data_IF_441410857254
#
_entry.id   IF_441410857254
#
_cell.length_a   1.000
_cell.length_b   1.000
_cell.length_c   1.000
_cell.angle_alpha   90.00
_cell.angle_beta   90.00
_cell.angle_gamma   90.00
#
_symmetry.space_group_name_H-M   'P 1'
#
loop_
_entity.id
_entity.type
_entity.pdbx_description
1 polymer ?
#
# COMPACT_ATOMS: atom_id res chain seq x y z
N UNK A 1 3.13 2.47 -15.24
CA UNK A 1 2.96 2.60 -13.62
C UNK A 1 2.62 3.67 -13.13
N UNK A 2 1.92 4.42 -12.50
CA UNK A 2 1.81 5.77 -11.81
C UNK A 2 3.08 5.25 -10.44
N UNK A 3 3.49 4.95 -9.97
CA UNK A 3 4.76 5.07 -9.11
C UNK A 3 6.04 5.25 -9.76
N UNK A 4 6.10 5.18 -11.25
CA UNK A 4 6.91 5.87 -12.11
C UNK A 4 7.14 7.07 -12.70
N UNK A 5 5.55 7.85 -12.00
CA UNK A 5 5.89 9.25 -12.36
C UNK A 5 6.24 10.12 -11.46
N UNK A 6 7.02 10.83 -11.57
CA UNK A 6 7.31 12.09 -10.73
C UNK A 6 6.18 12.59 -10.05
N UNK A 7 5.95 12.98 -8.94
CA UNK A 7 4.51 13.15 -8.12
C UNK A 7 5.02 13.86 -6.50
N UNK A 8 4.46 14.69 -5.99
CA UNK A 8 4.61 15.31 -4.91
C UNK A 8 3.07 15.26 -4.49
N UNK A 9 3.10 15.04 -3.42
CA UNK A 9 1.74 15.16 -2.22
C UNK A 9 1.71 16.73 -2.19
N UNK A 10 0.22 17.46 -2.63
CA UNK A 10 0.29 18.90 -2.40
C UNK A 10 -1.02 19.22 -1.35
N UNK A 11 -1.54 18.32 -0.97
CA UNK A 11 -2.82 18.83 0.04
C UNK A 11 -2.98 17.28 0.87
N UNK A 12 -3.83 17.76 1.34
CA UNK A 12 -4.47 16.57 2.57
C UNK A 12 -6.21 16.96 2.55
N UNK A 13 -6.92 15.93 2.85
CA UNK A 13 -8.11 16.24 3.35
C UNK A 13 -8.73 15.03 4.27
N UNK A 14 -9.89 15.15 5.15
CA UNK A 14 -9.91 14.07 6.03
C UNK A 14 -9.09 13.55 7.09
N UNK A 15 -9.19 12.78 7.42
CA UNK A 15 -7.82 11.90 8.60
C UNK A 15 -6.83 11.21 7.58
N UNK A 16 -7.33 10.41 6.39
CA UNK A 16 -6.03 9.61 5.73
C UNK A 16 -6.04 10.15 4.25
N UNK A 17 -6.76 11.49 3.51
CA UNK A 17 -6.79 11.30 1.86
C UNK A 17 -5.58 12.84 1.89
N UNK A 18 -4.48 11.63 0.83
CA UNK A 18 -3.84 12.82 0.14
C UNK A 18 -4.05 13.09 -1.37
N UNK A 19 -3.90 14.20 -1.57
CA UNK A 19 -3.63 14.96 -3.17
C UNK A 19 -1.89 15.05 -4.24
N UNK A 20 -1.67 14.17 -4.95
CA UNK A 20 -0.72 14.53 -5.38
C UNK A 20 -1.08 14.65 -6.76
N UNK A 21 -0.22 15.75 -7.23
CA UNK A 21 0.30 15.94 -8.45
C UNK A 21 1.00 15.01 -9.23
N UNK A 22 0.80 14.80 -10.17
CA UNK A 22 1.98 13.55 -11.17
C UNK A 22 2.20 14.44 -12.32
N UNK A 23 3.83 14.30 -12.74
CA UNK A 23 4.05 15.30 -13.62
C UNK A 23 4.64 14.19 -14.67
N UNK A 24 4.35 13.86 -15.90
CA UNK A 24 4.46 13.22 -16.48
C UNK A 24 5.47 13.05 -17.66
N UNK A 25 6.12 15.01 -17.59
CA UNK A 25 7.23 15.32 -18.59
C UNK A 25 8.36 15.90 -17.70
N UNK A 26 8.26 15.10 -16.38
CA UNK A 26 9.42 15.51 -15.47
C UNK A 26 10.73 13.79 -15.85
N UNK A 27 11.45 14.03 -17.11
CA UNK A 27 11.93 12.64 -17.37
C UNK A 27 12.25 12.32 -16.33
N UNK A 28 12.71 11.05 -16.07
CA UNK A 28 13.50 10.14 -15.07
C UNK A 28 15.09 10.02 -15.58
N UNK A 29 15.67 11.19 -14.39
CA UNK A 29 17.40 11.28 -14.47
C UNK A 29 17.66 10.02 -14.04
N UNK A 30 19.05 9.41 -13.97
CA UNK A 30 19.26 7.80 -13.90
C UNK A 30 18.76 7.56 -11.95
N UNK A 31 18.77 8.61 -11.27
CA UNK A 31 18.46 8.51 -9.99
C UNK A 31 16.60 7.87 -9.79
N UNK A 32 16.05 7.72 -10.95
CA UNK A 32 14.43 7.97 -10.66
C UNK A 32 13.13 8.69 -10.99
N UNK A 33 12.00 8.77 -10.87
CA UNK A 33 10.86 9.97 -11.35
C UNK A 33 11.59 10.47 -9.98
N UNK A 34 11.67 11.25 -9.73
CA UNK A 34 11.93 12.68 -8.81
C UNK A 34 11.93 14.00 -9.34
N UNK A 35 11.08 14.84 -8.72
CA UNK A 35 11.19 16.31 -8.72
C UNK A 35 12.88 17.14 -7.96
N UNK A 36 12.93 17.58 -9.02
CA UNK A 36 14.39 18.50 -8.53
C UNK A 36 13.68 19.66 -7.50
N UNK A 37 14.45 20.06 -6.60
CA UNK A 37 14.57 21.36 -6.08
C UNK A 37 14.06 22.38 -6.85
N UNK A 38 14.78 22.60 -7.95
CA UNK A 38 14.12 23.47 -8.87
C UNK A 38 12.40 23.20 -9.43
N UNK A 39 12.44 21.96 -9.55
CA UNK A 39 10.78 22.27 -10.02
C UNK A 39 10.16 21.59 -8.88
N UNK A 40 10.57 21.50 -7.68
CA UNK A 40 9.44 22.21 -6.36
C UNK A 40 9.31 24.02 -6.09
N UNK A 41 10.54 24.84 -6.42
CA UNK A 41 10.63 26.23 -6.40
C UNK A 41 9.33 26.72 -7.59
N UNK A 42 10.09 25.81 -8.52
CA UNK A 42 9.10 26.55 -9.84
C UNK A 42 7.25 26.24 -9.60
N UNK A 43 7.23 24.81 -9.35
CA UNK A 43 5.32 24.64 -8.69
C UNK A 43 5.00 25.44 -7.60
N UNK A 44 5.78 26.04 -6.24
CA UNK A 44 5.57 26.46 -5.45
C UNK A 44 5.26 28.06 -5.92
N UNK A 45 6.46 28.61 -6.71
CA UNK A 45 6.30 29.99 -7.34
C UNK A 45 5.73 30.31 -8.26
N UNK A 46 5.51 29.98 -9.33
CA UNK A 46 4.42 29.42 -10.55
C UNK A 46 3.29 29.17 -10.28
N UNK A 47 3.22 27.95 -10.22
CA UNK A 47 1.86 26.96 -10.06
C UNK A 47 1.02 27.59 -8.74
N UNK A 48 1.53 27.16 -7.33
CA UNK A 48 0.88 27.01 -6.03
C UNK A 48 0.22 28.51 -5.59
N UNK A 49 1.06 29.24 -5.25
CA UNK A 49 1.19 30.44 -4.85
C UNK A 49 0.38 32.02 -5.76
N UNK A 50 0.48 31.24 -7.42
CA UNK A 50 -0.02 32.46 -8.13
C UNK A 50 -1.66 31.86 -8.63
N UNK A 51 -1.71 30.91 -8.70
CA UNK A 51 -3.32 30.29 -8.90
C UNK A 51 -3.90 30.35 -7.37
N UNK A 52 -3.41 30.48 -5.94
CA UNK A 52 -4.13 30.79 -4.55
C UNK A 52 -4.13 32.06 -4.59
N UNK A 53 -3.19 33.32 -5.13
CA UNK A 53 -3.58 34.68 -4.83
C UNK A 53 -4.21 35.57 -6.11
N UNK A 54 -4.86 33.91 -6.99
CA UNK A 54 -5.57 34.94 -8.34
C UNK A 54 -6.92 34.28 -7.81
N UNK A 55 -7.22 33.30 -7.20
CA UNK A 55 -8.25 32.45 -7.00
C UNK A 55 -9.15 32.95 -5.43
N UNK A 56 -8.04 33.19 -4.58
CA UNK A 56 -8.34 33.88 -3.08
C UNK A 56 -7.58 35.20 -2.79
N UNK A 57 -7.44 35.98 -3.56
CA UNK A 57 -6.37 37.00 -2.83
C UNK A 57 -6.54 37.86 -1.79
N UNK A 58 -7.55 37.69 -0.64
CA UNK A 58 -7.48 37.80 0.63
C UNK A 58 -6.33 36.84 1.14
N UNK A 59 -6.17 35.60 1.27
CA UNK A 59 -5.17 35.01 1.80
C UNK A 59 -3.90 35.00 1.47
N UNK A 60 -3.41 35.74 0.18
CA UNK A 60 -2.37 36.36 0.07
C UNK A 60 -1.05 36.30 0.99
N UNK A 61 -1.49 37.01 2.16
CA UNK A 61 -0.57 37.07 3.54
C UNK A 61 -0.47 36.21 3.91
N UNK A 62 -1.30 35.11 4.01
CA UNK A 62 -1.04 33.48 4.82
C UNK A 62 0.32 32.53 4.63
N UNK A 63 0.18 32.91 2.46
CA UNK A 63 1.06 32.28 2.24
C UNK A 63 2.60 32.65 2.03
N UNK A 64 3.86 31.93 2.30
CA UNK A 64 5.55 31.79 2.23
C UNK A 64 4.67 32.59 0.78
N UNK A 65 6.29 34.20 0.93
CA UNK A 65 6.39 34.99 -1.02
C UNK A 65 6.61 34.00 -1.39
N UNK A 66 7.43 33.34 -1.60
CA UNK A 66 8.87 32.41 -2.29
C UNK A 66 8.47 30.83 -1.16
N UNK A 67 9.05 29.96 -2.44
CA UNK A 67 9.43 28.54 -2.03
C UNK A 67 10.69 28.85 -0.97
N UNK A 68 11.49 29.38 -1.27
CA UNK A 68 12.57 29.94 -0.04
C UNK A 68 12.30 30.63 1.49
N UNK A 69 11.28 31.15 1.14
CA UNK A 69 10.61 31.71 2.62
C UNK A 69 9.67 30.92 3.16
N UNK A 70 9.19 29.57 2.02
CA UNK A 70 8.53 28.25 2.73
C UNK A 70 9.59 26.89 3.36
N UNK A 71 10.21 27.09 2.62
CA UNK A 71 11.63 26.17 3.69
C UNK A 71 12.29 27.04 4.62
N UNK A 72 12.84 28.08 4.45
CA UNK A 72 13.15 28.55 5.54
C UNK A 72 12.04 28.51 6.60
N UNK A 73 10.57 29.09 6.95
CA UNK A 73 9.96 29.17 7.89
C UNK A 73 10.05 27.71 8.38
N UNK A 74 9.69 26.51 7.30
CA UNK A 74 9.17 25.60 7.77
C UNK A 74 11.23 24.61 8.58
N UNK A 75 11.60 25.15 8.67
CA UNK A 75 13.37 24.33 9.69
C UNK A 75 13.51 25.05 10.68
N UNK A 76 13.95 23.82 11.53
CA UNK A 76 13.55 24.18 13.12
C UNK A 76 15.17 24.22 13.17
N UNK A 77 15.66 24.52 14.57
CA UNK A 77 16.87 25.25 15.13
C UNK A 77 18.18 23.93 14.77
N UNK A 78 17.30 22.71 14.51
CA UNK A 78 18.19 21.17 14.16
C UNK A 78 18.33 21.05 12.54
N UNK A 79 17.93 21.57 12.02
CA UNK A 79 17.68 21.78 10.22
C UNK A 79 16.22 20.36 9.86
N UNK A 80 15.93 20.41 10.53
CA UNK A 80 14.28 19.42 10.94
C UNK A 80 12.88 20.85 9.76
N UNK A 81 12.16 19.73 8.81
CA UNK A 81 11.21 20.11 7.98
C UNK A 81 10.32 20.05 8.91
N UNK A 82 9.40 21.12 9.09
CA UNK A 82 8.10 21.25 9.63
C UNK A 82 6.67 22.30 9.06
N UNK A 83 6.23 21.25 7.70
CA UNK A 83 5.58 22.11 6.88
C UNK A 83 3.91 22.29 7.55
N UNK A 84 3.58 24.12 7.60
CA UNK A 84 2.58 24.05 7.95
C UNK A 84 1.31 23.57 6.78
N UNK A 85 0.33 24.13 7.01
CA UNK A 85 -0.90 23.45 6.04
C UNK A 85 -1.79 24.83 5.53
N UNK A 86 -2.30 25.31 4.56
CA UNK A 86 -2.76 26.40 4.27
C UNK A 86 -4.12 25.63 3.47
N UNK A 87 -5.76 26.23 4.55
CA UNK A 87 -6.96 25.52 3.75
C UNK A 87 -6.92 25.91 2.51
N UNK A 88 -8.10 25.48 1.19
CA UNK A 88 -8.34 26.31 0.52
C UNK A 88 -9.78 26.03 0.56
N UNK A 89 -11.23 26.64 0.45
CA UNK A 89 -12.07 26.39 0.37
C UNK A 89 -12.56 25.24 -0.86
N UNK A 90 -14.00 24.87 -0.25
CA UNK A 90 -14.05 23.44 -1.10
C UNK A 90 -14.72 24.00 -2.87
N UNK A 91 -15.90 25.30 -2.62
CA UNK A 91 -16.18 25.80 -3.94
C UNK A 91 -14.99 26.90 -4.60
N UNK A 92 -14.02 26.34 -4.33
CA UNK A 92 -12.37 26.91 -5.12
C UNK A 92 -11.75 26.05 -5.51
N UNK A 93 -12.05 24.89 -5.25
CA UNK A 93 -10.73 23.93 -5.34
C UNK A 93 -10.80 23.56 -7.23
N UNK A 94 -12.02 23.28 -7.34
CA UNK A 94 -12.00 23.23 -9.50
C UNK A 94 -11.22 24.54 -10.12
N UNK A 95 -11.70 26.03 -9.64
CA UNK A 95 -11.26 27.13 -9.92
C UNK A 95 -9.31 26.71 -9.91
N UNK A 96 -9.05 26.34 -8.50
CA UNK A 96 -7.96 26.43 -7.91
C UNK A 96 -6.76 25.37 -8.92
N UNK A 97 -7.31 23.93 -9.60
CA UNK A 97 -7.31 23.25 -9.97
C UNK A 97 -6.83 24.32 -11.47
N UNK A 98 -7.68 23.98 -12.36
CA UNK A 98 -7.89 25.01 -13.53
C UNK A 98 -7.16 25.56 -14.04
N UNK A 99 -6.51 26.96 -12.79
CA UNK A 99 -5.71 28.01 -12.98
C UNK A 99 -4.14 27.41 -12.59
N UNK A 100 -3.89 26.43 -11.86
CA UNK A 100 -2.60 25.68 -11.54
C UNK A 100 -2.51 24.92 -12.65
N UNK A 101 -3.04 24.21 -13.14
CA UNK A 101 -3.18 24.12 -14.57
C UNK A 101 -2.37 24.86 -15.82
N UNK A 102 -3.19 25.76 -15.84
CA UNK A 102 -2.89 27.12 -16.64
C UNK A 102 -1.42 27.76 -16.67
N UNK A 103 -0.92 27.45 -15.26
CA UNK A 103 0.01 28.64 -14.87
C UNK A 103 1.14 27.79 -14.96
N UNK A 104 1.13 26.39 -15.23
CA UNK A 104 2.03 25.33 -15.44
C UNK A 104 1.98 25.07 -16.78
N UNK A 105 0.89 25.15 -17.75
CA UNK A 105 0.70 25.06 -19.14
C UNK A 105 2.76 24.89 -20.52
N UNK A 106 2.99 26.19 -19.72
CA UNK A 106 4.03 26.31 -20.75
C UNK A 106 5.67 25.78 -20.06
N UNK A 107 5.96 24.64 -18.78
CA UNK A 107 6.71 24.99 -17.93
C UNK A 107 7.21 23.35 -18.72
N UNK A 108 8.79 23.48 -18.85
CA UNK A 108 9.04 22.29 -19.46
C UNK A 108 9.15 21.04 -19.13
N UNK A 109 9.01 20.54 -17.58
CA UNK A 109 8.66 19.23 -16.90
C UNK A 109 7.57 18.99 -15.82
N UNK A 110 6.52 20.40 -15.55
CA UNK A 110 5.93 20.55 -14.98
C UNK A 110 4.27 20.26 -15.48
N UNK A 111 4.45 20.69 -16.83
CA UNK A 111 3.09 21.23 -17.66
C UNK A 111 2.58 20.18 -17.52
N UNK A 112 0.93 19.60 -18.21
CA UNK A 112 0.08 19.22 -17.87
C UNK A 112 0.06 17.96 -16.84
N UNK A 113 0.05 18.50 -15.35
CA UNK A 113 -0.39 17.49 -14.44
C UNK A 113 -1.46 16.95 -14.28
N UNK A 114 -1.33 15.65 -13.61
CA UNK A 114 -2.35 15.24 -12.96
C UNK A 114 -2.71 14.80 -11.68
N UNK A 115 -4.01 15.00 -11.24
CA UNK A 115 -4.27 14.61 -10.13
C UNK A 115 -4.30 13.43 -9.53
N UNK A 116 -4.06 12.95 -8.45
CA UNK A 116 -4.19 11.54 -7.58
C UNK A 116 -4.64 11.83 -6.20
N UNK A 117 -5.80 10.76 -6.18
CA UNK A 117 -6.43 11.32 -4.56
C UNK A 117 -6.07 9.42 -3.99
N UNK A 118 -4.97 9.74 -2.64
CA UNK A 118 -4.46 8.88 -2.47
C UNK A 118 -4.85 8.19 -1.14
N UNK A 119 -5.95 7.70 -0.66
CA UNK A 119 -6.20 7.39 0.78
C UNK A 119 -5.36 6.39 1.72
N UNK A 120 -4.79 6.57 2.69
CA UNK A 120 -4.05 5.59 3.19
C UNK A 120 -4.08 5.44 4.38
N UNK A 121 -3.79 4.33 4.88
CA UNK A 121 -3.58 3.48 6.31
C UNK A 121 -4.95 3.14 6.59
N UNK A 122 -5.97 2.73 5.49
CA UNK A 122 -7.42 1.82 5.20
C UNK A 122 -7.04 0.59 5.93
N UNK A 123 -5.84 -0.24 5.58
CA UNK A 123 -5.98 -1.54 5.36
C UNK A 123 -5.94 -1.95 6.60
N UNK A 124 -6.76 -2.92 7.10
CA UNK A 124 -7.38 -3.78 8.12
C UNK A 124 -8.34 -2.13 8.60
N UNK A 125 -9.19 -1.61 8.40
CA UNK A 125 -9.92 -0.46 9.19
C UNK A 125 -11.26 -1.57 9.62
N UNK A 126 -11.81 -2.63 8.69
CA UNK A 126 -12.82 -3.19 9.20
C UNK A 126 -12.24 -5.05 9.01
N UNK A 127 -13.23 -5.28 10.08
CA UNK A 127 -12.97 -6.57 10.06
C UNK A 127 -14.40 -7.09 10.84
N UNK A 128 -14.97 -8.76 10.38
CA UNK A 128 -16.43 -9.03 10.19
C UNK A 128 -16.10 -10.54 10.15
N UNK A 129 -17.31 -10.88 10.74
CA UNK A 129 -17.31 -12.80 10.02
C UNK A 129 -17.23 -12.84 8.82
N UNK A 130 -16.53 -14.02 8.51
CA UNK A 130 -17.06 -14.65 7.41
C UNK A 130 -18.59 -14.96 7.02
N UNK A 131 -18.97 -14.31 5.99
CA UNK A 131 -20.41 -14.70 5.56
C UNK A 131 -21.30 -13.58 6.17
N UNK A 132 -20.96 -12.34 6.90
CA UNK A 132 -21.88 -11.47 7.37
C UNK A 132 -21.95 -10.40 6.10
N UNK A 133 -22.89 -10.63 5.23
CA UNK A 133 -22.94 -9.19 4.09
C UNK A 133 -23.31 -7.90 4.39
N UNK A 134 -23.99 -8.18 5.50
CA UNK A 134 -24.43 -6.51 6.07
C UNK A 134 -23.26 -5.96 6.44
N UNK A 135 -22.48 -6.53 7.46
CA UNK A 135 -20.96 -5.80 7.82
C UNK A 135 -19.91 -5.62 6.63
N UNK A 136 -20.07 -6.42 5.74
CA UNK A 136 -18.99 -6.27 5.18
C UNK A 136 -19.80 -5.15 3.94
N UNK A 137 -20.82 -4.64 3.33
CA UNK A 137 -21.69 -3.81 2.63
C UNK A 137 -21.34 -2.89 3.25
N UNK A 138 -21.56 -2.33 4.63
CA UNK A 138 -21.17 -1.04 5.41
C UNK A 138 -19.87 -0.63 5.28
N UNK A 139 -19.24 -1.63 5.31
CA UNK A 139 -17.65 -1.39 5.56
C UNK A 139 -17.03 -0.81 4.50
N UNK A 140 -17.76 -1.71 3.05
CA UNK A 140 -17.26 -0.93 1.85
C UNK A 140 -17.96 0.57 1.69
N UNK A 141 -18.97 0.89 2.06
CA UNK A 141 -19.54 1.88 2.10
C UNK A 141 -19.01 3.22 2.59
N UNK A 142 -18.44 2.93 3.74
CA UNK A 142 -17.72 3.55 4.78
C UNK A 142 -16.34 4.40 3.69
N UNK A 143 -15.80 2.84 3.52
CA UNK A 143 -14.18 2.80 2.60
C UNK A 143 -14.76 4.04 1.72
N UNK A 144 -15.94 3.35 1.01
CA UNK A 144 -16.48 4.94 -0.53
C UNK A 144 -16.91 5.98 -0.26
N UNK A 145 -17.04 6.47 0.81
CA UNK A 145 -17.87 7.75 1.85
C UNK A 145 -16.68 9.01 1.13
N UNK A 146 -15.79 8.90 0.77
CA UNK A 146 -14.89 9.99 0.24
C UNK A 146 -14.85 9.50 -1.31
N UNK A 147 -15.59 9.02 -1.78
CA UNK A 147 -15.34 8.55 -3.73
C UNK A 147 -16.72 9.03 -4.14
N UNK A 148 -16.93 9.69 -5.22
CA UNK A 148 -18.20 10.13 -6.26
C UNK A 148 -18.81 9.33 -7.10
N UNK A 149 -19.11 7.91 -6.15
CA UNK A 149 -19.47 7.05 -7.37
C UNK A 149 -20.41 7.23 -8.44
N UNK A 150 -21.14 7.91 -8.38
CA UNK A 150 -21.69 8.67 -9.81
C UNK A 150 -21.35 8.88 -10.87
N UNK A 151 -19.65 9.70 -10.38
CA UNK A 151 -19.15 10.56 -11.38
C UNK A 151 -17.88 8.91 -11.56
N UNK A 152 -18.14 7.61 -11.24
CA UNK A 152 -17.01 6.85 -11.65
C UNK A 152 -17.86 6.21 -12.22
N UNK A 153 -18.83 5.68 -12.80
CA UNK A 153 -19.87 4.74 -13.34
C UNK A 153 -19.46 4.34 -14.40
N UNK A 154 -19.13 4.75 -15.26
CA UNK A 154 -18.28 4.56 -16.50
C UNK A 154 -17.15 3.93 -16.26
N UNK A 155 -16.55 3.84 -15.36
CA UNK A 155 -14.92 3.97 -14.81
C UNK A 155 -14.80 2.48 -13.75
N UNK A 156 -16.35 2.08 -13.33
CA UNK A 156 -15.97 1.38 -12.39
C UNK A 156 -15.47 -0.02 -13.00
N UNK A 157 -15.69 -0.55 -13.80
CA UNK A 157 -14.49 -1.86 -14.43
C UNK A 157 -13.29 -1.61 -14.78
N UNK A 158 -12.72 -0.73 -14.15
CA UNK A 158 -11.34 0.11 -13.91
C UNK A 158 -10.84 -0.13 -12.84
N UNK A 159 -11.70 0.05 -11.91
CA UNK A 159 -11.73 -0.31 -9.83
C UNK A 159 -11.88 -1.79 -10.00
N UNK A 160 -10.67 -1.83 -8.69
CA UNK A 160 -10.22 -3.49 -8.41
C UNK A 160 -10.33 -2.78 -6.84
N UNK A 161 -10.95 -3.81 -6.03
CA UNK A 161 -10.60 -4.07 -4.65
C UNK A 161 -10.00 -5.60 -3.81
N UNK A 162 -9.48 -5.41 -2.89
CA UNK A 162 -8.45 -6.18 -2.47
C UNK A 162 -9.79 -7.00 -1.40
N UNK A 163 -9.72 -8.03 -1.75
CA UNK A 163 -11.00 -8.57 -0.65
C UNK A 163 -9.95 -9.64 0.39
N UNK A 164 -9.99 -10.00 1.74
CA UNK A 164 -9.11 -10.70 2.40
C UNK A 164 -9.91 -10.90 3.25
N UNK A 165 -9.86 -12.97 3.44
CA UNK A 165 -10.12 -13.76 4.70
C UNK A 165 -8.65 -13.50 5.72
N UNK A 166 -9.40 -13.25 6.85
CA UNK A 166 -7.80 -13.69 8.05
C UNK A 166 -8.38 -15.12 8.70
N UNK A 167 -7.36 -15.92 9.15
CA UNK A 167 -7.76 -16.71 9.71
C UNK A 167 -6.50 -17.00 11.04
N UNK A 168 -7.40 -16.71 12.22
CA UNK A 168 -6.79 -16.70 13.75
C UNK A 168 -7.00 -17.59 14.70
N UNK A 169 -6.06 -18.13 15.27
CA UNK A 169 -6.83 -19.56 16.31
C UNK A 169 -5.62 -18.61 17.53
N UNK A 170 -6.66 -18.67 18.60
CA UNK A 170 -5.83 -17.96 19.85
C UNK A 170 -4.49 -18.88 20.87
N UNK A 171 -3.28 -18.42 20.52
CA UNK A 171 -1.97 -18.80 21.24
C UNK A 171 -1.34 -20.01 20.22
N UNK A 172 -1.38 -19.50 18.72
CA UNK A 172 -1.22 -20.01 17.73
C UNK A 172 -0.80 -18.75 16.79
N UNK A 173 0.84 -19.41 16.16
CA UNK A 173 1.05 -18.68 14.57
C UNK A 173 0.64 -20.03 13.78
N UNK A 174 -0.60 -19.05 13.15
CA UNK A 174 -1.17 -20.04 11.54
C UNK A 174 0.10 -19.76 10.60
N UNK A 175 0.37 -20.71 9.71
CA UNK A 175 0.90 -20.67 8.31
C UNK A 175 0.45 -21.82 6.91
N UNK A 176 0.49 -21.08 6.14
CA UNK A 176 0.12 -21.65 4.76
C UNK A 176 0.96 -22.57 4.52
N UNK A 177 0.47 -23.99 3.97
CA UNK A 177 1.01 -24.66 3.91
C UNK A 177 1.49 -25.13 2.17
N UNK A 178 2.34 -24.74 1.53
CA UNK A 178 3.56 -25.20 0.37
C UNK A 178 2.29 -26.02 -0.90
N UNK A 179 2.14 -27.39 0.16
CA UNK A 179 1.69 -28.35 -0.96
C UNK A 179 0.25 -28.25 -0.97
N UNK A 180 -0.53 -26.95 -0.53
CA UNK A 180 -1.77 -26.12 -0.82
C UNK A 180 -2.16 -25.39 -1.36
N UNK A 181 -1.25 -24.77 -2.35
CA UNK A 181 -1.53 -23.78 -3.28
C UNK A 181 -2.35 -23.98 -4.35
N UNK A 182 -2.13 -25.07 -4.89
CA UNK A 182 -2.60 -25.55 -6.29
C UNK A 182 -4.31 -25.48 -5.59
N UNK A 183 -4.84 -25.83 -4.35
CA UNK A 183 -6.30 -26.00 -4.08
C UNK A 183 -6.60 -24.09 -3.87
N UNK A 184 -5.79 -23.92 -3.67
CA UNK A 184 -6.01 -22.39 -2.92
C UNK A 184 -5.84 -21.93 -4.26
N UNK A 185 -5.43 -21.85 -4.97
CA UNK A 185 -5.35 -20.94 -6.48
C UNK A 185 -6.77 -21.60 -7.21
N UNK A 186 -7.59 -23.06 -6.67
CA UNK A 186 -8.49 -23.58 -7.26
C UNK A 186 -9.73 -23.04 -6.74
N UNK A 187 -9.57 -22.47 -5.25
CA UNK A 187 -10.30 -21.49 -4.73
C UNK A 187 -10.88 -20.34 -5.09
N UNK A 188 -10.00 -20.21 -4.86
CA UNK A 188 -9.36 -18.28 -6.12
C UNK A 188 -9.89 -18.19 -7.46
N UNK A 189 -9.96 -19.22 -8.02
CA UNK A 189 -10.25 -19.54 -9.33
C UNK A 189 -10.91 -20.19 -10.28
N UNK A 190 -12.39 -20.46 -9.80
CA UNK A 190 -13.27 -21.87 -10.05
C UNK A 190 -13.23 -22.23 -11.34
N UNK A 191 -13.35 -20.94 -11.89
CA UNK A 191 -13.20 -20.82 -13.79
C UNK A 191 -11.98 -21.85 -14.19
N UNK A 192 -11.04 -21.75 -13.51
CA UNK A 192 -9.68 -22.86 -14.14
C UNK A 192 -9.39 -24.23 -13.98
N UNK A 193 -9.23 -24.25 -15.41
CA UNK A 193 -9.01 -25.70 -14.99
C UNK A 193 -7.98 -26.59 -14.08
N UNK A 194 -7.84 -27.61 -13.70
CA UNK A 194 -6.66 -28.22 -13.00
C UNK A 194 -5.43 -27.82 -13.64
N UNK A 195 -5.28 -28.01 -15.04
CA UNK A 195 -4.45 -27.77 -16.10
C UNK A 195 -3.80 -25.91 -16.09
N UNK A 196 -4.43 -25.41 -15.80
CA UNK A 196 -4.34 -23.51 -16.12
C UNK A 196 -3.63 -23.50 -14.19
N UNK A 197 -4.14 -24.20 -13.23
CA UNK A 197 -3.46 -23.90 -12.21
C UNK A 197 -2.27 -24.76 -12.13
N UNK A 198 -2.15 -25.82 -12.58
CA UNK A 198 -0.99 -26.23 -12.71
C UNK A 198 0.26 -25.63 -13.44
N UNK A 199 -0.39 -25.19 -14.87
CA UNK A 199 0.14 -24.12 -15.60
C UNK A 199 0.87 -22.80 -14.78
N UNK A 200 -0.18 -22.07 -13.79
CA UNK A 200 -0.31 -20.84 -13.13
C UNK A 200 1.60 -21.10 -12.20
N UNK A 201 0.79 -22.63 -11.48
CA UNK A 201 1.96 -22.80 -10.87
C UNK A 201 4.08 -22.91 -11.08
N UNK A 202 4.04 -23.41 -12.59
CA UNK A 202 5.10 -23.19 -12.85
C UNK A 202 5.38 -22.27 -13.58
N UNK A 203 4.91 -21.61 -13.97
CA UNK A 203 4.73 -19.81 -14.59
C UNK A 203 5.54 -18.69 -13.78
N UNK A 204 5.76 -17.84 -14.22
CA UNK A 204 6.47 -16.76 -13.69
C UNK A 204 5.54 -15.46 -13.57
N UNK A 205 4.36 -15.72 -13.30
CA UNK A 205 3.27 -15.35 -12.91
C UNK A 205 3.35 -16.07 -11.12
N UNK A 206 3.85 -16.71 -10.57
CA UNK A 206 3.46 -17.35 -9.37
C UNK A 206 4.87 -17.36 -8.80
N UNK A 207 4.99 -16.58 -7.33
CA UNK A 207 5.85 -16.71 -6.95
C UNK A 207 5.65 -17.07 -5.00
N UNK A 208 6.42 -18.38 -4.70
CA UNK A 208 6.18 -18.44 -3.29
C UNK A 208 7.36 -17.92 -2.38
N UNK A 209 6.75 -17.37 -1.37
CA UNK A 209 6.96 -16.58 -0.21
C UNK A 209 7.11 -18.01 1.07
N UNK A 210 8.54 -17.96 1.05
CA UNK A 210 8.84 -19.12 2.42
C UNK A 210 9.04 -18.30 3.38
N UNK A 211 8.16 -19.32 4.67
CA UNK A 211 7.95 -18.63 5.72
C UNK A 211 9.70 -18.96 6.69
N UNK A 212 11.08 -18.39 7.31
CA UNK A 212 11.58 -18.71 7.89
C UNK A 212 12.03 -19.42 7.22
N UNK A 213 12.70 -19.63 6.12
CA UNK A 213 13.22 -21.22 5.36
C UNK A 213 13.25 -22.39 5.65
N UNK A 214 11.51 -22.43 6.30
CA UNK A 214 10.74 -23.52 6.37
C UNK A 214 10.06 -23.63 5.01
N UNK A 215 10.43 -24.63 4.01
CA UNK A 215 10.29 -24.77 2.56
C UNK A 215 8.73 -25.42 2.12
N UNK A 216 8.37 -26.45 3.27
CA UNK A 216 7.11 -26.76 3.44
C UNK A 216 6.07 -25.48 3.47
N UNK A 217 6.33 -24.36 4.49
CA UNK A 217 5.58 -23.58 4.84
C UNK A 217 5.83 -22.21 3.86
N UNK A 218 5.01 -21.87 2.91
CA UNK A 218 4.53 -20.93 2.63
C UNK A 218 3.91 -20.12 1.77
N UNK A 219 3.74 -18.72 1.86
CA UNK A 219 2.28 -18.03 1.04
C UNK A 219 2.78 -17.89 -0.52
N UNK A 220 1.87 -17.31 -1.04
CA UNK A 220 2.38 -17.06 -2.41
C UNK A 220 1.28 -15.58 -2.81
N UNK A 221 1.85 -15.02 -3.94
CA UNK A 221 1.89 -14.14 -4.92
C UNK A 221 1.85 -14.81 -6.40
N UNK A 222 0.50 -14.54 -7.11
CA UNK A 222 0.39 -14.66 -8.31
C UNK A 222 -0.66 -14.29 -9.15
N UNK A 223 -0.63 -13.48 -10.30
CA UNK A 223 -0.70 -12.80 -11.70
C UNK A 223 -1.40 -13.90 -12.28
N UNK A 224 -3.10 -14.15 -11.91
CA UNK A 224 -3.43 -15.19 -13.02
C UNK A 224 -3.51 -14.62 -14.86
N UNK A 225 -3.57 -13.51 -14.82
CA UNK A 225 -3.33 -12.82 -16.34
C UNK A 225 -5.04 -13.38 -16.70
N UNK A 226 -4.68 -13.70 -18.05
CA UNK A 226 -6.16 -14.79 -19.39
C UNK A 226 -6.78 -15.30 -18.19
N UNK A 227 -6.31 -16.37 -17.53
CA UNK A 227 -6.75 -17.56 -16.11
C UNK A 227 -7.67 -16.99 -15.48
N UNK A 228 -7.53 -15.75 -15.33
CA UNK A 228 -8.83 -15.14 -14.13
C UNK A 228 -9.44 -14.10 -14.83
N UNK A 229 -9.77 -14.04 -15.62
CA UNK A 229 -10.86 -13.15 -16.62
C UNK A 229 -12.12 -13.21 -16.51
N UNK A 230 -12.46 -14.80 -16.23
CA UNK A 230 -13.86 -15.03 -16.36
C UNK A 230 -14.50 -15.33 -15.09
N UNK A 231 -13.12 -15.30 -13.17
CA UNK A 231 -13.52 -14.89 -12.35
C UNK A 231 -13.25 -13.70 -11.82
N UNK A 232 -13.06 -12.75 -13.06
CA UNK A 232 -12.31 -11.60 -12.53
C UNK A 232 -11.48 -10.86 -11.22
N UNK A 233 -10.81 -12.23 -11.34
CA UNK A 233 -9.45 -11.95 -10.52
C UNK A 233 -8.41 -11.52 -11.11
N UNK A 234 -7.35 -10.80 -10.32
CA UNK A 234 -5.98 -9.78 -11.26
C UNK A 234 -5.18 -10.48 -10.49
N UNK A 235 -5.03 -10.49 -9.36
CA UNK A 235 -4.23 -10.77 -7.97
C UNK A 235 -4.35 -11.82 -7.11
N UNK A 236 -3.65 -12.53 -7.17
CA UNK A 236 -3.96 -13.42 -5.27
C UNK A 236 -2.94 -13.38 -4.76
N UNK A 237 -2.69 -13.21 -3.59
CA UNK A 237 -1.53 -13.01 -2.66
C UNK A 237 -2.04 -14.08 -0.72
N UNK A 238 -1.39 -14.74 -0.51
CA UNK A 238 -1.62 -16.04 0.08
C UNK A 238 -0.46 -15.39 1.11
N UNK A 239 -0.78 -15.16 2.33
CA UNK A 239 0.53 -14.63 3.36
C UNK A 239 0.26 -14.71 4.99
N UNK A 240 0.83 -14.60 5.47
CA UNK A 240 1.38 -14.96 7.36
C UNK A 240 1.39 -13.25 7.61
N UNK A 241 0.84 -13.25 8.89
CA UNK A 241 1.15 -11.68 9.90
C UNK A 241 2.03 -12.06 10.88
N UNK A 242 2.84 -12.97 10.93
CA UNK A 242 3.99 -13.34 12.01
C UNK A 242 5.12 -11.91 11.28
N UNK A 243 5.38 -11.69 10.27
CA UNK A 243 6.14 -10.26 9.88
C UNK A 243 5.78 -8.97 10.77
N UNK A 244 4.49 -8.82 11.19
CA UNK A 244 3.87 -7.76 11.78
C UNK A 244 5.18 -7.15 12.61
N UNK A 245 5.51 -8.42 13.46
CA UNK A 245 6.65 -7.59 14.37
C UNK A 245 7.40 -6.43 14.17
N UNK A 246 8.04 -6.93 13.08
CA UNK A 246 9.27 -6.72 12.07
C UNK A 246 9.10 -5.27 11.19
N UNK A 247 7.61 -5.32 10.86
CA UNK A 247 7.21 -4.10 9.89
C UNK A 247 7.78 -2.76 10.43
N UNK A 248 8.63 -2.63 9.29
CA UNK A 248 9.30 -0.90 10.27
C UNK A 248 9.09 0.04 8.38
N UNK A 249 8.22 1.51 8.76
CA UNK A 249 8.41 2.46 7.88
C UNK A 249 9.66 2.49 7.16
N UNK A 250 10.59 2.79 8.00
CA UNK A 250 11.80 3.56 8.16
C UNK A 250 13.47 2.29 7.83
N UNK A 251 14.00 2.91 7.07
CA UNK A 251 14.83 1.99 7.43
C UNK A 251 15.94 1.76 8.62
N UNK A 252 15.53 0.77 9.85
CA UNK A 252 16.35 0.19 10.67
C UNK A 252 16.74 -0.89 10.66
N UNK A 253 16.50 -1.33 11.65
CA UNK A 253 17.27 -3.20 11.93
C UNK A 253 16.47 -4.70 11.29
N UNK A 254 14.98 -4.48 10.86
CA UNK A 254 14.39 -5.26 10.35
C UNK A 254 14.51 -5.06 8.55
N UNK A 255 15.42 -4.14 8.26
CA UNK A 255 15.60 -4.29 6.80
C UNK A 255 16.19 -5.12 6.27
N UNK A 256 15.92 -5.73 4.78
CA UNK A 256 16.55 -6.55 3.95
C UNK A 256 18.37 -6.44 4.13
N UNK A 257 19.09 -7.05 5.32
CA UNK A 257 20.62 -7.26 5.00
C UNK A 257 21.01 -7.51 3.42
N UNK A 258 22.05 -7.21 2.94
CA UNK A 258 22.65 -7.88 1.66
C UNK A 258 24.41 -8.09 2.05
N UNK A 259 24.49 -8.70 1.15
CA UNK A 259 26.22 -9.19 2.05
C UNK A 259 27.08 -8.14 1.96
N UNK A 260 27.06 -7.09 1.04
CA UNK A 260 28.43 -5.76 1.94
C UNK A 260 27.90 -5.41 3.08
N UNK A 261 26.64 -5.80 4.49
CA UNK A 261 26.62 -5.59 5.30
C UNK A 261 27.75 -6.17 6.57
N UNK A 262 28.36 -7.40 6.01
CA UNK A 262 29.26 -8.14 6.48
C UNK A 262 30.72 -7.62 6.56
N UNK A 263 30.93 -6.73 5.68
CA UNK A 263 32.41 -5.99 5.64
C UNK A 263 32.84 -5.85 6.69
N UNK A 264 33.73 -5.19 6.55
CA UNK A 264 34.54 -4.85 8.31
C UNK A 264 34.02 -3.53 8.64
N UNK A 265 34.03 -2.64 8.17
CA UNK A 265 33.35 -1.39 8.28
C UNK A 265 31.33 -1.24 8.57
N UNK A 266 30.87 -2.42 8.22
CA UNK A 266 29.58 -2.09 8.46
C UNK A 266 28.89 -3.30 9.32
N UNK A 267 30.13 -4.47 10.05
CA UNK A 267 29.66 -5.73 10.41
C UNK A 267 29.03 -5.52 11.74
N UNK A 268 29.41 -3.92 12.71
CA UNK A 268 29.23 -4.30 14.14
C UNK A 268 27.98 -3.58 13.86
N UNK A 269 27.18 -2.92 12.79
CA UNK A 269 26.17 -2.21 12.54
C UNK A 269 24.86 -3.54 12.34
N UNK A 270 25.40 -4.69 11.47
CA UNK A 270 24.80 -5.96 11.34
C UNK A 270 24.66 -6.35 12.59
N UNK A 271 25.55 -6.74 13.75
CA UNK A 271 25.29 -7.84 14.57
C UNK A 271 24.82 -6.94 15.70
N UNK A 272 24.56 -5.70 15.71
CA UNK A 272 23.63 -4.67 16.62
C UNK A 272 22.11 -4.77 15.92
N UNK A 273 21.99 -4.86 14.70
CA UNK A 273 20.46 -5.50 13.99
C UNK A 273 20.12 -6.51 14.21
N UNK A 274 21.25 -7.97 14.15
CA UNK A 274 20.71 -9.36 14.83
C UNK A 274 20.48 -9.23 15.77
N UNK A 275 21.14 -8.52 16.87
CA UNK A 275 21.06 -8.80 18.47
C UNK A 275 19.30 -7.84 18.54
N UNK A 276 19.42 -6.99 18.15
CA UNK A 276 17.66 -6.23 18.13
C UNK A 276 16.25 -7.15 17.49
N UNK A 277 16.77 -8.17 16.64
CA UNK A 277 15.71 -9.28 15.54
C UNK A 277 16.08 -10.03 16.78
N UNK A 278 16.48 -10.39 17.32
CA UNK A 278 16.81 -11.69 18.73
C UNK A 278 16.02 -10.99 19.61
N UNK A 279 15.94 -9.87 20.39
CA UNK A 279 15.56 -9.50 21.32
C UNK A 279 13.85 -9.31 20.65
N UNK A 280 13.51 -8.98 19.49
CA UNK A 280 11.99 -8.61 19.19
C UNK A 280 11.49 -10.09 18.67
N UNK A 281 12.23 -11.09 18.55
CA UNK A 281 11.34 -12.47 18.47
C UNK A 281 11.34 -13.27 20.18
N UNK A 282 12.58 -12.97 20.85
CA UNK A 282 12.24 -13.60 22.28
C UNK A 282 11.02 -12.34 22.85
N UNK A 283 10.53 -11.44 22.43
CA UNK A 283 9.57 -11.14 23.03
C UNK A 283 8.39 -11.47 22.51
N UNK A 284 8.03 -11.81 21.19
CA UNK A 284 7.08 -12.69 20.40
C UNK A 284 6.66 -13.74 21.34
N UNK A 285 7.93 -14.58 21.97
CA UNK A 285 7.55 -15.83 22.16
C UNK A 285 7.63 -15.31 23.68
N UNK A 286 7.07 -14.24 24.27
CA UNK A 286 6.48 -14.28 25.88
C UNK A 286 7.36 -13.93 27.14
N UNK A 287 8.59 -13.36 26.41
CA UNK A 287 9.49 -13.44 27.62
C UNK A 287 9.29 -11.89 28.00
N UNK A 288 8.30 -11.21 27.43
CA UNK A 288 7.93 -10.12 28.29
C UNK A 288 6.30 -9.77 29.08
N UNK A 289 6.02 -11.59 29.29
CA UNK A 289 4.64 -12.13 29.48
C UNK A 289 3.25 -12.01 28.60
N UNK A 290 3.47 -11.37 27.44
CA UNK A 290 2.83 -11.40 26.35
C UNK A 290 3.42 -12.41 25.20
N UNK A 291 2.50 -13.21 24.48
CA UNK A 291 3.09 -13.95 23.64
C UNK A 291 2.15 -13.26 22.72
N UNK A 292 3.10 -13.41 21.28
CA UNK A 292 2.18 -12.29 20.05
C UNK A 292 2.13 -14.26 19.23
N UNK A 293 0.52 -14.01 19.05
CA UNK A 293 -0.01 -14.49 17.80
C UNK A 293 0.00 -13.93 16.35
N UNK A 294 0.04 -14.91 15.30
CA UNK A 294 0.03 -15.57 13.95
C UNK A 294 -0.83 -15.43 13.48
N UNK A 295 -1.44 -14.78 12.50
CA UNK A 295 -2.61 -14.95 11.41
C UNK A 295 -2.25 -15.66 9.90
N UNK A 296 -2.79 -16.28 9.74
CA UNK A 296 -3.20 -16.59 7.81
C UNK A 296 -3.77 -15.93 6.98
N UNK A 297 -3.29 -15.12 6.23
CA UNK A 297 -4.34 -14.33 5.28
C UNK A 297 -4.35 -14.84 3.99
N UNK A 298 -5.42 -15.18 3.34
CA UNK A 298 -5.92 -15.03 1.74
C UNK A 298 -6.59 -13.68 1.23
N UNK A 299 -5.88 -13.13 0.22
CA UNK A 299 -6.68 -12.05 -0.60
C UNK A 299 -6.92 -12.04 -2.00
N UNK A 300 -7.48 -11.66 -2.34
CA UNK A 300 -7.58 -11.45 -3.81
C UNK A 300 -7.83 -10.26 -4.00
N UNK A 301 -7.30 -10.01 -5.54
CA UNK A 301 -7.61 -8.28 -6.06
C UNK A 301 -8.97 -8.70 -7.19
N UNK A 302 -9.58 -8.34 -6.88
CA UNK A 302 -10.96 -8.56 -7.86
C UNK A 302 -11.53 -7.27 -8.49
N UNK A 303 -11.94 -7.28 -9.77
CA UNK A 303 -12.57 -6.18 -9.97
C UNK A 303 -14.38 -5.74 -9.07
N UNK A 304 -14.04 -4.18 -9.14
CA UNK A 304 -15.21 -3.88 -8.23
C UNK A 304 -16.54 -4.61 -8.47
N UNK A 305 -16.79 -4.82 -9.48
CA UNK A 305 -18.33 -5.28 -10.13
C UNK A 305 -18.31 -6.99 -9.61
N UNK A 306 -17.03 -7.62 -9.24
CA UNK A 306 -17.13 -9.08 -8.53
C UNK A 306 -17.17 -8.71 -6.76
N UNK A 307 -17.00 -7.48 -6.27
CA UNK A 307 -17.11 -7.11 -4.74
C UNK A 307 -18.22 -8.51 -4.02
N UNK A 308 -19.16 -8.16 -4.46
CA UNK A 308 -20.40 -9.31 -3.50
C UNK A 308 -20.16 -10.67 -3.46
N UNK A 309 -19.51 -11.32 -4.34
CA UNK A 309 -18.83 -12.78 -5.07
C UNK A 309 -17.87 -13.43 -4.77
N UNK A 310 -16.66 -12.39 -4.47
CA UNK A 310 -15.53 -13.22 -3.95
C UNK A 310 -15.57 -12.94 -2.16
N UNK A 311 -15.07 -14.34 -2.31
CA UNK A 311 -14.79 -14.67 -0.70
C UNK A 311 -15.97 -14.77 0.54
N UNK A 312 -17.11 -15.31 -0.43
CA UNK A 312 -17.67 -14.55 0.37
C UNK A 312 -18.21 -16.28 1.81
N UNK A 313 -17.17 -17.22 1.45
CA UNK A 313 -17.06 -18.51 2.12
C UNK A 313 -15.80 -18.34 2.11
N UNK A 314 -15.37 -19.83 3.22
CA UNK A 314 -13.75 -20.14 3.17
C UNK A 314 -13.90 -21.59 3.44
N UNK A 315 -14.04 -22.50 2.68
CA UNK A 315 -14.66 -24.38 2.86
C UNK A 315 -13.27 -24.53 3.81
N UNK A 316 -13.56 -25.31 4.97
CA UNK A 316 -13.54 -26.18 5.86
C UNK A 316 -12.09 -27.11 5.35
N UNK A 317 -12.45 -28.11 4.06
CA UNK A 317 -11.05 -28.35 3.65
C UNK A 317 -10.10 -27.86 3.01
N UNK A 318 -10.09 -26.60 2.62
CA UNK A 318 -9.21 -25.62 2.64
C UNK A 318 -8.34 -24.86 4.08
N UNK A 319 -8.93 -25.16 4.89
CA UNK A 319 -8.59 -24.76 6.26
C UNK A 319 -7.58 -26.08 6.58
N UNK A 320 -8.30 -27.09 6.54
CA UNK A 320 -7.86 -27.94 7.35
C UNK A 320 -6.74 -28.94 6.84
N UNK A 321 -6.67 -28.53 5.22
CA UNK A 321 -5.43 -28.96 4.33
C UNK A 321 -4.48 -28.36 4.34
N UNK A 322 -5.18 -26.60 3.99
CA UNK A 322 -3.93 -25.86 3.14
C UNK A 322 -3.28 -25.14 4.80
N UNK A 323 -3.22 -25.35 5.55
CA UNK A 323 -3.03 -24.75 7.20
C UNK A 323 -2.11 -25.20 8.16
N UNK A 324 -1.42 -24.72 8.88
CA UNK A 324 -0.65 -25.69 9.97
C UNK A 324 -0.81 -24.60 11.30
N UNK A 325 -1.06 -24.96 12.76
CA UNK A 325 -1.06 -23.89 13.43
C UNK A 325 0.09 -24.87 14.55
N UNK A 326 0.85 -23.48 14.48
CA UNK A 326 2.14 -23.58 15.57
C UNK A 326 1.93 -22.60 16.92
N UNK A 327 2.31 -23.94 17.41
CA UNK A 327 1.97 -22.88 19.37
C UNK A 327 3.02 -21.70 19.47
N UNK A 328 2.46 -20.66 19.17
CA UNK A 328 2.88 -19.36 19.41
C UNK A 328 4.76 -19.20 20.09
N UNK A 329 4.48 -20.05 21.20
CA UNK A 329 5.94 -19.84 22.79
C UNK A 329 6.75 -20.66 21.20
N UNK A 330 6.55 -21.95 20.27
CA UNK A 330 7.22 -22.69 19.58
C UNK A 330 7.81 -21.97 18.26
N UNK A 331 7.00 -21.11 17.65
CA UNK A 331 7.07 -20.54 16.60
C UNK A 331 8.32 -19.37 16.68
N UNK A 332 8.56 -18.70 17.55
CA UNK A 332 9.55 -17.68 17.54
C UNK A 332 10.62 -17.79 18.53
#
# INVERSE_FOLDING_TARGET
PLHKIANVCIGSFGVRGQVRLLFPHATQDDDGPMLTQTDLADLYNIGILRSVVEIIPERRAHWPPSYAAAIARGRDQHGHLHFGSVDIERDKLDDFAATLIEKLQHHPRLKAPHFMIELRGTKGMYTFPVGDVDARTDAFNQLGALIHWQQEEENLSRWYVDIAIEVSRPGHVIQWKRDAHDRLLAYALPSATPRDIAGLLRGTNYEADVSGHLFSLAGFRANPGTRGRADRVVHVNVYTTDKTPFHQLHRGAFRKHVPSDTTPGKIKKLQGDVLAIGAMLARCAGSEGQIQDGTARFEVRVSLANFDNALTDFPDHILEHGLICVPSAIWW
#
